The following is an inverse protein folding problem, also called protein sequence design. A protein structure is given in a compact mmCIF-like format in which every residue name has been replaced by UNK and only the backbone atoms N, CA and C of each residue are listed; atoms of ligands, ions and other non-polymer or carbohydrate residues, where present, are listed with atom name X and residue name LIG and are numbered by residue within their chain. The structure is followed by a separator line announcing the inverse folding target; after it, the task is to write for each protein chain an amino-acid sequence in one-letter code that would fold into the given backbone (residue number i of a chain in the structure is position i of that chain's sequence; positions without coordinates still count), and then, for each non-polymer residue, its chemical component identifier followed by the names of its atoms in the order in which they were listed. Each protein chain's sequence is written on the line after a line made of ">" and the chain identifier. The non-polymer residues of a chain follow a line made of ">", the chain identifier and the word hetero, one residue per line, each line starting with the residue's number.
data_IF_248649313960
#
_entry.id   IF_248649313960
#
_cell.length_a   1.000
_cell.length_b   1.000
_cell.length_c   1.000
_cell.angle_alpha   90.00
_cell.angle_beta   90.00
_cell.angle_gamma   90.00
#
_symmetry.space_group_name_H-M   'P 1'
#
loop_
_entity.id
_entity.type
_entity.pdbx_description
1 polymer ?
#
# COMPACT_ATOMS: atom_id res chain seq x y z
N UNK A 1 15.83 -7.96 12.08
CA UNK A 1 15.09 -9.60 11.54
C UNK A 1 14.18 -9.73 12.92
N UNK A 2 14.07 -9.52 13.74
CA UNK A 2 12.91 -9.76 14.67
C UNK A 2 11.61 -9.93 13.89
N UNK A 3 11.32 -8.68 13.39
CA UNK A 3 9.75 -8.64 12.92
C UNK A 3 10.00 -9.27 11.43
N UNK A 4 10.74 -9.84 10.36
CA UNK A 4 10.51 -10.92 9.63
C UNK A 4 10.30 -11.76 10.07
N UNK A 5 10.35 -12.68 11.48
CA UNK A 5 10.28 -13.80 11.72
C UNK A 5 8.93 -13.80 12.44
N UNK A 6 8.84 -12.78 12.87
CA UNK A 6 7.47 -12.55 13.57
C UNK A 6 5.96 -12.43 12.25
N UNK A 7 6.50 -12.27 11.82
CA UNK A 7 5.84 -11.44 10.21
C UNK A 7 5.57 -13.01 9.70
N UNK A 8 5.93 -13.65 9.54
CA UNK A 8 6.69 -15.25 9.26
C UNK A 8 5.42 -16.24 9.58
N UNK A 9 5.89 -16.11 10.97
CA UNK A 9 5.07 -16.93 12.15
C UNK A 9 3.81 -16.63 12.16
N UNK A 10 3.19 -15.14 12.33
CA UNK A 10 1.69 -14.76 11.96
C UNK A 10 1.25 -15.53 10.87
N UNK A 11 2.26 -15.26 9.48
CA UNK A 11 1.55 -15.40 8.34
C UNK A 11 1.01 -16.93 8.36
N UNK A 12 1.83 -18.10 8.86
CA UNK A 12 2.07 -18.90 8.86
C UNK A 12 0.54 -19.65 9.70
N UNK A 13 0.55 -18.86 9.99
CA UNK A 13 -0.75 -19.35 11.05
C UNK A 13 -2.23 -18.66 10.92
N UNK A 14 -1.97 -17.71 9.90
CA UNK A 14 -3.22 -16.87 10.08
C UNK A 14 -3.42 -17.07 8.23
N UNK A 15 -2.87 -17.66 7.44
CA UNK A 15 -3.23 -17.81 6.12
C UNK A 15 -3.81 -16.85 5.56
N UNK A 16 -4.02 -15.60 4.92
CA UNK A 16 -4.77 -15.07 4.64
C UNK A 16 -4.63 -14.80 3.02
N UNK A 17 -5.66 -15.05 2.32
CA UNK A 17 -5.45 -15.09 0.76
C UNK A 17 -5.10 -14.08 0.30
N UNK A 18 -4.95 -12.46 0.99
CA UNK A 18 -4.35 -11.71 0.40
C UNK A 18 -4.07 -10.56 1.10
N UNK A 19 -2.82 -9.51 1.23
CA UNK A 19 -2.61 -8.84 2.00
C UNK A 19 -2.24 -7.30 1.25
N UNK A 20 -3.27 -6.12 1.95
CA UNK A 20 -3.27 -5.00 1.63
C UNK A 20 -1.86 -4.35 2.42
N UNK A 21 -1.29 -3.42 1.37
CA UNK A 21 -0.18 -2.35 2.04
C UNK A 21 -0.11 -1.10 1.34
N UNK A 22 -0.06 -0.52 2.28
CA UNK A 22 -0.28 1.52 2.17
C UNK A 22 1.37 1.85 2.03
N UNK A 23 2.74 1.03 2.71
CA UNK A 23 3.84 1.70 3.08
C UNK A 23 3.80 2.04 4.21
N UNK A 24 5.30 2.03 4.68
CA UNK A 24 6.09 2.38 5.88
C UNK A 24 6.55 1.12 6.39
N UNK A 25 7.87 1.54 7.05
CA UNK A 25 8.62 0.16 7.16
C UNK A 25 8.17 -1.00 7.75
N UNK A 26 7.15 -0.98 8.63
CA UNK A 26 6.59 -2.39 9.14
C UNK A 26 6.18 -2.83 8.25
N UNK A 27 5.93 -2.40 7.15
CA UNK A 27 5.05 -3.89 5.94
C UNK A 27 6.46 -4.30 5.63
N UNK A 28 7.66 -4.03 5.12
CA UNK A 28 8.86 -4.71 4.86
C UNK A 28 8.59 -6.00 5.19
N UNK A 29 8.91 -6.19 6.13
CA UNK A 29 8.91 -7.56 7.20
C UNK A 29 7.65 -8.48 6.73
N UNK A 30 6.68 -7.61 6.65
CA UNK A 30 5.30 -8.60 6.14
C UNK A 30 5.83 -8.68 4.85
N UNK A 31 5.54 -8.07 3.70
CA UNK A 31 5.46 -8.16 2.59
C UNK A 31 6.83 -8.97 2.33
N UNK A 32 8.40 -9.12 2.37
CA UNK A 32 8.85 -10.14 2.04
C UNK A 32 8.10 -11.40 2.41
N UNK A 33 7.92 -11.61 3.81
CA UNK A 33 7.34 -12.62 4.04
C UNK A 33 5.97 -13.52 4.01
N UNK A 34 5.45 -12.63 3.28
CA UNK A 34 4.05 -12.91 2.47
C UNK A 34 4.54 -13.80 0.79
N UNK A 35 6.06 -12.76 0.41
CA UNK A 35 6.44 -13.16 -0.81
C UNK A 35 6.69 -14.80 -1.08
N UNK A 36 7.54 -14.92 0.16
CA UNK A 36 7.85 -16.63 0.73
C UNK A 36 7.29 -17.42 1.14
N UNK A 37 5.80 -16.87 1.39
CA UNK A 37 5.01 -17.72 1.31
C UNK A 37 3.90 -17.74 0.08
N UNK A 38 3.94 -16.95 -0.66
CA UNK A 38 3.77 -16.86 -2.11
C UNK A 38 2.08 -16.07 -1.80
N UNK A 39 1.38 -15.42 -1.05
CA UNK A 39 0.55 -14.90 -0.14
C UNK A 39 0.64 -13.25 -1.19
N UNK A 40 -0.71 -13.41 -1.92
CA UNK A 40 -0.26 -11.78 -3.15
C UNK A 40 -0.62 -10.69 -1.96
N UNK A 41 -0.09 -9.58 -2.58
CA UNK A 41 0.26 -8.64 -2.60
C UNK A 41 -0.55 -7.56 -3.24
N UNK A 42 -1.44 -6.23 -2.26
CA UNK A 42 -1.95 -5.52 -3.69
C UNK A 42 -1.62 -4.38 -2.56
N UNK A 43 -0.66 -3.31 -3.54
CA UNK A 43 -0.30 -1.95 -2.65
C UNK A 43 -1.09 -1.02 -2.98
N UNK A 44 -1.34 0.14 -2.04
CA UNK A 44 -1.92 1.53 -2.24
C UNK A 44 -0.76 2.45 -1.66
N UNK A 45 -0.57 3.38 -2.90
CA UNK A 45 0.59 4.72 -2.93
C UNK A 45 -0.25 5.71 -2.27
N UNK A 46 -1.00 6.27 -1.84
CA UNK A 46 -1.47 7.63 -1.39
C UNK A 46 -0.60 8.57 -1.56
N UNK A 47 1.13 9.02 -1.50
CA UNK A 47 1.37 9.85 -1.46
C UNK A 47 1.94 10.45 -3.43
N UNK A 48 2.11 11.20 -3.40
CA UNK A 48 2.69 12.10 -5.38
C UNK A 48 3.55 10.78 -6.25
N UNK A 49 4.66 9.96 -4.93
CA UNK A 49 6.03 9.83 -4.81
C UNK A 49 6.17 8.58 -4.18
N UNK A 50 6.11 7.07 -4.86
CA UNK A 50 6.59 5.98 -4.24
C UNK A 50 7.21 5.69 -3.00
N UNK A 51 6.91 5.45 -1.71
CA UNK A 51 7.47 5.55 -0.71
C UNK A 51 8.86 4.36 -0.62
N UNK A 52 9.75 4.43 -0.22
CA UNK A 52 11.16 3.57 -0.10
C UNK A 52 10.13 1.71 0.00
N UNK A 53 9.34 1.75 1.00
CA UNK A 53 8.69 0.50 1.18
C UNK A 53 8.05 0.04 -0.06
N UNK A 54 6.86 0.90 -0.68
CA UNK A 54 6.03 0.28 -1.96
C UNK A 54 6.92 0.40 -2.66
N UNK A 55 8.38 1.10 -2.64
CA UNK A 55 9.14 0.99 -4.20
C UNK A 55 9.73 -1.19 -3.82
N UNK A 56 10.41 -1.13 -2.67
CA UNK A 56 10.69 -2.59 -2.76
C UNK A 56 9.81 -3.67 -3.05
N UNK A 57 8.56 -3.12 -2.70
CA UNK A 57 7.64 -4.05 -2.63
C UNK A 57 6.95 -4.17 -3.74
N UNK A 58 6.85 -3.70 -4.75
CA UNK A 58 6.43 -3.71 -6.31
C UNK A 58 6.34 -4.30 -7.26
N UNK A 59 7.76 -5.24 -7.21
CA UNK A 59 8.10 -6.15 -8.60
C UNK A 59 7.09 -7.25 -7.60
N UNK A 60 7.32 -7.52 -6.63
CA UNK A 60 6.15 -8.49 -6.50
C UNK A 60 4.58 -8.28 -5.76
N UNK A 61 4.33 -6.85 -5.98
CA UNK A 61 2.71 -6.97 -5.96
C UNK A 61 2.48 -7.60 -7.24
N UNK A 62 0.48 -8.06 -6.94
CA UNK A 62 -0.14 -8.14 -8.04
C UNK A 62 -0.46 -7.21 -8.49
N UNK A 63 -1.45 -6.38 -7.65
CA UNK A 63 -2.38 -5.08 -8.33
C UNK A 63 -1.45 -3.81 -7.44
N UNK A 64 -1.12 -2.48 -7.99
CA UNK A 64 -1.08 -1.33 -7.42
C UNK A 64 -1.91 -0.16 -7.67
N UNK A 65 -2.66 0.57 -6.63
CA UNK A 65 -3.45 1.29 -6.68
C UNK A 65 -2.57 2.82 -6.17
N UNK A 66 -2.67 3.57 -6.78
CA UNK A 66 -2.16 5.29 -7.16
C UNK A 66 -3.41 6.30 -6.44
N UNK A 67 -2.93 7.19 -5.54
CA UNK A 67 -3.57 8.27 -5.49
C UNK A 67 -3.47 9.55 -6.20
N UNK A 68 -2.40 9.52 -6.40
CA UNK A 68 -2.03 10.22 -8.03
C UNK A 68 -1.89 9.74 -9.15
N UNK A 69 -2.21 10.09 -10.22
CA UNK A 69 -1.73 10.24 -11.75
C UNK A 69 -0.68 9.43 -11.89
N UNK A 70 -0.63 8.35 -13.05
CA UNK A 70 0.44 7.08 -13.01
C UNK A 70 1.39 8.01 -13.18
N UNK A 71 1.63 9.15 -13.87
CA UNK A 71 3.14 9.70 -14.39
C UNK A 71 3.95 9.89 -13.36
N UNK A 72 3.46 10.18 -12.12
CA UNK A 72 4.23 10.31 -10.75
C UNK A 72 5.09 8.89 -10.60
N UNK A 73 4.41 7.74 -10.98
CA UNK A 73 5.12 6.73 -10.28
C UNK A 73 5.87 5.67 -11.00
N UNK A 74 7.02 5.41 -10.79
CA UNK A 74 7.92 4.38 -11.87
C UNK A 74 7.39 2.96 -10.63
N UNK A 75 6.13 2.89 -11.27
CA UNK A 75 5.36 1.34 -11.29
C UNK A 75 5.26 0.46 -12.29
N UNK A 76 5.57 -0.97 -12.29
CA UNK A 76 5.09 -1.78 -13.72
C UNK A 76 3.82 -1.24 -14.40
N UNK A 77 3.67 -1.15 -15.65
CA UNK A 77 2.35 -0.74 -16.02
C UNK A 77 1.18 -1.32 -15.81
N UNK A 78 1.96 -2.61 -15.71
CA UNK A 78 1.01 -3.42 -15.70
C UNK A 78 -0.12 -4.02 -14.59
N UNK A 79 0.67 -3.35 -13.85
CA UNK A 79 0.34 -4.09 -12.58
C UNK A 79 -0.23 -2.32 -11.74
N UNK A 80 0.04 -1.39 -12.55
CA UNK A 80 -0.26 -0.08 -11.97
C UNK A 80 -1.97 0.60 -12.54
N UNK A 81 -2.35 0.87 -11.16
CA UNK A 81 -3.66 1.96 -11.41
C UNK A 81 -3.83 2.93 -11.11
N UNK A 82 -4.53 4.28 -11.66
CA UNK A 82 -5.21 5.17 -10.42
C UNK A 82 -6.22 4.57 -10.30
N UNK A 83 -6.84 5.18 -8.79
CA UNK A 83 -7.69 5.07 -8.21
C UNK A 83 -8.30 5.95 -6.91
N UNK A 84 -7.28 7.11 -6.68
CA UNK A 84 -7.65 7.90 -5.76
C UNK A 84 -7.10 7.54 -4.60
N UNK A 85 -7.68 8.72 -3.41
CA UNK A 85 -7.55 8.17 -2.04
C UNK A 85 -8.77 7.72 -1.87
N UNK A 86 -7.94 6.35 -0.89
CA UNK A 86 -9.89 6.46 0.03
C UNK A 86 -10.10 7.02 1.25
N UNK A 87 -11.08 8.48 0.75
CA UNK A 87 -11.60 8.71 1.89
C UNK A 87 -13.15 8.27 2.85
N UNK A 88 -13.50 8.45 3.98
CA UNK A 88 -15.10 8.03 4.38
C UNK A 88 -15.55 8.82 3.85
N UNK A 89 -16.79 8.26 3.27
CA UNK A 89 -18.17 8.11 2.57
C UNK A 89 -18.77 9.90 2.67
N UNK A 90 -18.79 10.19 4.26
CA UNK A 90 -18.93 11.83 4.91
C UNK A 90 -17.58 12.72 4.64
N UNK A 91 -17.07 12.14 3.93
CA UNK A 91 -15.86 13.46 3.38
C UNK A 91 -15.91 13.62 2.44
N UNK A 92 -16.16 15.27 2.53
CA UNK A 92 -16.56 16.25 1.58
C UNK A 92 -15.19 17.31 1.57
N UNK A 93 -15.26 18.13 0.67
CA UNK A 93 -14.13 19.08 0.34
C UNK A 93 -14.93 20.60 1.38
N UNK A 94 -14.27 20.73 2.37
CA UNK A 94 -14.92 21.89 2.82
C UNK A 94 -14.83 23.44 2.04
N UNK A 95 -15.47 24.27 2.03
CA UNK A 95 -15.60 25.60 1.67
C UNK A 95 -14.42 26.67 2.61
N UNK A 96 -14.31 27.63 1.93
CA UNK A 96 -13.32 28.15 2.71
C UNK A 96 -14.39 28.78 3.85
N UNK A 97 -15.38 29.01 3.87
CA UNK A 97 -16.30 29.42 4.71
C UNK A 97 -15.90 28.85 6.19
N UNK A 98 -16.19 26.94 5.89
CA UNK A 98 -16.21 26.41 6.86
C UNK A 98 -14.98 26.36 7.32
N UNK A 99 -13.68 26.29 6.25
CA UNK A 99 -12.25 25.97 7.07
C UNK A 99 -11.87 27.39 7.89
N UNK A 100 -12.23 28.29 7.98
CA UNK A 100 -12.56 29.47 8.80
C UNK A 100 -12.92 29.38 10.40
N UNK A 101 -13.67 28.30 10.68
CA UNK A 101 -14.16 28.04 11.62
C UNK A 101 -13.95 26.95 12.72
N UNK A 102 -12.93 26.66 12.13
CA UNK A 102 -11.71 25.44 12.86
C UNK A 102 -10.27 25.56 12.75
#
# INVERSE_FOLDING_TARGET
>A
MVGFFQSLFNLINWRPDVIFIKGGYVCLPVGYAARLLRIPLVLHDSDAHPGLTNRLLSPFAKAIGTGAPLEYYNYPPEKASYVGIPVAPEFHQYSEAERKKN
#
